data_IF_342876614947
#
_entry.id   IF_342876614947
#
_cell.length_a   1.000
_cell.length_b   1.000
_cell.length_c   1.000
_cell.angle_alpha   90.00
_cell.angle_beta   90.00
_cell.angle_gamma   90.00
#
_symmetry.space_group_name_H-M   'P 1'
#
loop_
_entity.id
_entity.type
_entity.pdbx_description
1 polymer ?
#
# COMPACT_ATOMS: atom_id res chain seq x y z
N UNK A 1 17.30 -12.79 -31.11
CA UNK A 1 17.95 -11.70 -31.42
C UNK A 1 17.86 -11.11 -29.97
N UNK A 2 19.09 -10.32 -29.47
CA UNK A 2 19.58 -9.25 -28.49
C UNK A 2 18.50 -8.21 -28.62
N UNK A 3 18.43 -7.58 -30.13
CA UNK A 3 17.92 -6.38 -30.16
C UNK A 3 16.64 -6.35 -30.85
N UNK A 4 16.22 -7.99 -30.83
CA UNK A 4 14.69 -7.91 -31.58
C UNK A 4 13.62 -7.08 -30.51
N UNK A 5 12.73 -6.30 -30.90
CA UNK A 5 12.07 -5.51 -29.95
C UNK A 5 10.39 -6.21 -30.12
N UNK A 6 10.50 -6.36 -28.53
CA UNK A 6 8.95 -6.74 -28.16
C UNK A 6 8.55 -6.02 -26.95
N UNK A 7 7.02 -6.26 -26.92
CA UNK A 7 6.08 -5.11 -26.21
C UNK A 7 4.86 -6.28 -24.87
N UNK A 8 6.00 -5.53 -23.77
CA UNK A 8 5.59 -6.75 -22.44
C UNK A 8 4.84 -5.52 -21.79
N UNK A 9 3.53 -5.47 -21.23
CA UNK A 9 2.86 -4.65 -20.57
C UNK A 9 2.55 -2.49 -20.95
N UNK A 10 2.61 -3.33 -22.52
CA UNK A 10 2.54 -1.74 -23.03
C UNK A 10 3.70 -1.22 -23.10
N UNK A 11 4.65 -1.66 -22.72
CA UNK A 11 6.22 -0.90 -22.92
C UNK A 11 6.96 -1.67 -23.99
N UNK A 12 7.34 -0.76 -25.26
CA UNK A 12 8.48 -1.16 -26.14
C UNK A 12 9.77 -1.38 -25.77
N UNK A 13 10.39 -2.68 -26.13
CA UNK A 13 12.12 -3.26 -25.19
C UNK A 13 12.63 -3.75 -26.02
N UNK A 14 14.11 -3.69 -26.45
CA UNK A 14 14.83 -4.93 -26.60
C UNK A 14 14.31 -6.25 -26.01
N UNK A 15 15.12 -7.67 -26.43
CA UNK A 15 14.44 -8.67 -25.48
C UNK A 15 15.58 -8.47 -24.32
N UNK A 16 16.75 -8.49 -24.62
CA UNK A 16 18.14 -7.54 -24.12
C UNK A 16 17.44 -6.79 -22.79
N UNK A 17 16.57 -5.71 -23.30
CA UNK A 17 16.20 -5.14 -21.56
C UNK A 17 15.02 -5.81 -20.98
N UNK A 18 14.48 -6.37 -21.64
CA UNK A 18 13.15 -7.18 -21.07
C UNK A 18 14.08 -8.84 -20.35
N UNK A 19 14.70 -9.05 -20.73
CA UNK A 19 15.86 -10.26 -20.18
C UNK A 19 16.40 -9.29 -18.82
N UNK A 20 17.14 -7.84 -18.88
CA UNK A 20 17.52 -7.60 -18.11
C UNK A 20 16.91 -7.17 -16.29
N UNK A 21 15.06 -6.18 -17.18
CA UNK A 21 14.17 -6.14 -16.72
C UNK A 21 13.56 -7.33 -15.88
N UNK A 22 13.68 -8.32 -16.46
CA UNK A 22 12.82 -9.31 -15.66
C UNK A 22 13.84 -9.81 -14.38
N UNK A 23 15.32 -9.57 -14.56
CA UNK A 23 16.12 -9.42 -13.32
C UNK A 23 16.07 -8.69 -12.35
N UNK A 24 16.06 -7.19 -12.58
CA UNK A 24 15.62 -6.23 -11.83
C UNK A 24 14.01 -6.04 -11.02
N UNK A 25 13.03 -6.44 -12.06
CA UNK A 25 12.19 -6.56 -11.57
C UNK A 25 11.38 -7.46 -10.08
N UNK A 26 12.35 -8.50 -9.55
CA UNK A 26 12.37 -9.78 -8.47
C UNK A 26 12.81 -8.15 -7.52
N UNK A 27 13.80 -7.48 -7.61
CA UNK A 27 14.47 -6.63 -6.24
C UNK A 27 12.93 -5.62 -6.05
N UNK A 28 12.63 -4.96 -7.27
CA UNK A 28 11.51 -4.60 -6.78
C UNK A 28 10.25 -4.57 -6.24
N UNK A 29 9.93 -6.08 -6.44
CA UNK A 29 9.01 -6.67 -5.63
C UNK A 29 9.26 -7.18 -4.47
N UNK A 30 10.46 -7.74 -3.74
CA UNK A 30 10.52 -7.86 -2.84
C UNK A 30 10.68 -6.15 -1.82
N UNK A 31 11.35 -5.06 -2.49
CA UNK A 31 11.11 -3.59 -2.11
C UNK A 31 9.52 -3.33 -1.96
N UNK A 32 8.89 -3.78 -2.86
CA UNK A 32 7.33 -3.26 -2.82
C UNK A 32 6.71 -4.01 -1.70
N UNK A 33 7.21 -5.51 -1.63
CA UNK A 33 6.76 -6.65 -0.19
C UNK A 33 6.69 -5.65 1.00
N UNK A 34 8.04 -5.09 0.94
CA UNK A 34 8.81 -5.01 2.44
C UNK A 34 7.78 -3.73 2.56
N UNK A 35 8.07 -2.58 1.97
CA UNK A 35 6.72 -1.39 2.08
C UNK A 35 5.34 -1.78 2.34
N UNK A 36 4.94 -2.84 1.71
CA UNK A 36 3.22 -2.87 1.93
C UNK A 36 3.36 -3.59 3.66
N UNK A 37 4.65 -4.61 3.85
CA UNK A 37 4.33 -4.93 4.78
C UNK A 37 4.17 -4.48 5.96
N UNK A 38 5.44 -3.29 6.26
CA UNK A 38 5.72 -1.79 6.86
C UNK A 38 4.53 -0.59 7.31
N UNK A 39 3.52 -0.66 6.06
CA UNK A 39 2.76 0.08 5.77
C UNK A 39 1.69 -0.40 6.74
N UNK A 40 1.04 -2.24 6.29
CA UNK A 40 0.54 -2.70 6.59
C UNK A 40 0.57 -2.86 8.61
N UNK A 41 2.57 -2.89 8.95
CA UNK A 41 1.79 -2.75 10.53
C UNK A 41 1.76 -1.57 11.12
N UNK A 42 2.25 -0.72 10.08
CA UNK A 42 1.91 0.70 11.23
C UNK A 42 0.40 1.36 11.50
N UNK A 43 0.12 0.80 10.22
CA UNK A 43 -1.67 1.13 10.04
C UNK A 43 -2.48 0.41 11.48
N UNK A 44 -1.90 -0.67 11.38
CA UNK A 44 -2.79 -1.76 12.54
C UNK A 44 -2.31 -1.05 13.76
N UNK A 45 -1.04 -0.84 13.75
CA UNK A 45 -0.22 -0.30 15.30
C UNK A 45 -0.83 1.02 15.66
N UNK A 46 -1.87 2.06 14.34
CA UNK A 46 -2.72 3.41 14.95
C UNK A 46 -4.07 2.69 14.87
N UNK A 47 -4.27 1.73 14.32
CA UNK A 47 -6.00 1.48 14.64
C UNK A 47 -6.19 0.56 16.38
N UNK A 48 -5.30 0.13 16.32
CA UNK A 48 -5.04 -0.49 17.76
C UNK A 48 -4.81 0.44 19.06
N UNK A 49 -4.17 1.67 18.55
CA UNK A 49 -3.90 2.48 19.62
C UNK A 49 -5.34 3.35 20.00
N UNK A 50 -5.77 3.67 18.53
CA UNK A 50 -6.47 4.63 18.79
C UNK A 50 -7.89 3.96 19.36
N UNK A 51 -8.47 2.29 19.17
CA UNK A 51 -9.02 1.65 19.45
C UNK A 51 -9.12 1.35 20.99
N UNK A 52 -7.83 1.42 21.54
CA UNK A 52 -8.19 1.82 23.03
C UNK A 52 -8.01 2.83 23.14
N UNK A 53 -7.87 4.12 22.81
CA UNK A 53 -8.38 5.30 23.14
C UNK A 53 -9.92 5.54 23.51
N UNK A 54 -10.17 4.94 22.36
CA UNK A 54 -11.94 4.76 22.91
C UNK A 54 -12.43 4.40 23.38
N UNK A 55 -11.93 3.08 24.20
CA UNK A 55 -12.36 2.06 25.09
C UNK A 55 -11.99 2.66 26.20
N UNK A 56 -11.06 3.17 26.43
CA UNK A 56 -11.12 4.17 27.72
C UNK A 56 -11.88 5.42 27.83
N UNK A 57 -11.98 5.72 27.16
CA UNK A 57 -12.84 6.91 26.98
C UNK A 57 -14.57 6.58 27.15
N UNK A 58 -14.83 5.43 26.47
CA UNK A 58 -15.85 4.72 26.72
C UNK A 58 -15.95 4.24 28.56
N UNK A 59 -15.07 3.71 29.02
CA UNK A 59 -14.89 3.27 30.43
C UNK A 59 -15.10 4.24 31.49
N UNK A 60 -14.67 6.05 31.02
CA UNK A 60 -14.83 6.78 31.86
C UNK A 60 -16.13 7.62 31.79
N UNK A 61 -16.68 7.82 30.33
CA UNK A 61 -17.91 7.61 30.27
C UNK A 61 -18.77 7.14 30.84
N UNK A 62 -19.44 5.90 30.98
CA UNK A 62 -20.10 5.35 31.38
C UNK A 62 -20.38 5.22 32.98
N UNK A 63 -18.83 5.27 33.50
CA UNK A 63 -18.78 6.21 34.99
C UNK A 63 -19.33 6.88 35.46
N UNK A 64 -20.26 8.12 34.61
CA UNK A 64 -20.65 9.34 34.89
C UNK A 64 -21.96 9.21 34.64
N UNK A 65 -22.68 8.28 33.20
CA UNK A 65 -24.13 8.19 32.52
C UNK A 65 -25.08 8.17 33.39
N UNK A 66 -24.87 7.89 34.80
CA UNK A 66 -26.13 8.06 36.01
C UNK A 66 -26.91 9.08 36.13
N UNK A 67 -26.29 10.18 35.22
CA UNK A 67 -26.80 11.74 35.59
C UNK A 67 -27.06 12.27 34.34
N UNK A 68 -27.88 13.40 33.93
CA UNK A 68 -28.38 13.68 32.62
C UNK A 68 -28.28 15.25 32.83
N UNK A 69 -27.63 15.50 33.87
CA UNK A 69 -27.20 16.88 33.77
C UNK A 69 -26.44 18.02 32.87
N UNK A 70 -26.38 19.23 32.78
CA UNK A 70 -25.54 19.85 31.85
C UNK A 70 -24.05 19.51 32.82
N UNK A 71 -23.85 19.47 33.88
CA UNK A 71 -22.45 19.32 34.74
C UNK A 71 -21.63 17.68 33.22
N UNK A 72 -22.68 17.19 33.44
CA UNK A 72 -22.03 15.90 32.92
C UNK A 72 -22.10 15.55 31.85
N UNK A 73 -22.81 16.09 30.57
CA UNK A 73 -22.81 16.26 29.43
C UNK A 73 -21.42 17.23 29.10
N UNK A 74 -20.65 18.10 30.02
CA UNK A 74 -19.59 19.16 29.35
C UNK A 74 -18.92 17.78 29.78
N UNK A 75 -18.78 17.16 31.28
CA UNK A 75 -17.99 16.22 31.32
C UNK A 75 -17.49 15.23 30.45
N UNK A 76 -18.99 14.60 29.68
CA UNK A 76 -18.93 13.65 28.62
C UNK A 76 -18.04 14.39 27.29
N UNK A 77 -18.09 15.82 26.93
CA UNK A 77 -17.85 16.19 26.04
C UNK A 77 -16.33 16.38 26.11
N UNK A 78 -15.80 16.70 27.36
CA UNK A 78 -14.17 16.94 27.48
C UNK A 78 -13.56 15.88 27.77
N UNK A 79 -13.70 15.00 28.16
CA UNK A 79 -13.36 13.11 27.92
C UNK A 79 -13.36 12.85 26.43
N UNK A 80 -14.79 13.14 26.01
CA UNK A 80 -14.26 12.82 24.31
C UNK A 80 -13.35 13.57 23.81
N UNK A 81 -13.08 14.73 23.91
CA UNK A 81 -12.08 15.88 23.40
C UNK A 81 -10.82 15.31 23.43
N UNK A 82 -10.69 15.02 24.76
CA UNK A 82 -9.52 14.73 25.42
C UNK A 82 -8.65 13.19 24.73
N UNK A 83 -9.51 12.74 24.22
CA UNK A 83 -9.11 11.49 24.26
C UNK A 83 -8.91 11.18 22.53
N UNK A 84 -10.10 12.42 21.66
CA UNK A 84 -9.82 12.23 20.67
C UNK A 84 -8.41 12.99 20.29
N UNK A 85 -7.61 14.05 20.98
CA UNK A 85 -6.60 14.24 20.64
C UNK A 85 -5.56 13.73 21.12
N UNK A 86 -5.56 12.55 21.58
CA UNK A 86 -4.86 11.61 22.16
C UNK A 86 -4.49 10.15 20.89
N UNK A 87 -5.19 10.45 19.42
CA UNK A 87 -5.09 9.58 18.75
C UNK A 87 -4.38 9.47 18.03
N UNK A 88 -3.75 8.90 17.23
CA UNK A 88 -1.94 8.41 16.70
C UNK A 88 -3.01 8.57 14.92
N UNK A 89 -1.99 9.18 14.25
CA UNK A 89 -2.03 9.86 12.55
C UNK A 89 -0.82 8.96 11.72
N UNK A 90 -1.38 7.62 10.83
CA UNK A 90 -0.61 7.17 10.28
C UNK A 90 0.52 8.43 9.65
N UNK A 91 1.86 8.90 9.88
CA UNK A 91 2.53 9.54 9.34
C UNK A 91 2.76 8.87 7.30
N UNK A 92 2.98 9.99 6.37
CA UNK A 92 2.90 9.50 5.16
C UNK A 92 1.91 8.56 4.86
N UNK A 93 0.60 8.44 5.10
CA UNK A 93 -0.20 7.90 4.56
C UNK A 93 -0.78 8.59 3.45
N UNK A 94 -0.65 10.08 3.12
CA UNK A 94 -1.21 11.09 2.09
C UNK A 94 0.36 11.35 1.63
N UNK A 95 0.48 11.27 0.60
CA UNK A 95 1.96 11.60 -0.50
C UNK A 95 1.70 13.89 -1.26
N UNK A 96 2.58 13.89 -1.65
CA UNK A 96 2.27 14.93 -2.21
C UNK A 96 0.80 15.09 -2.98
N UNK A 97 0.08 16.04 -3.11
CA UNK A 97 -0.35 15.81 -4.28
C UNK A 97 -2.05 14.70 -4.43
N UNK A 98 -2.63 14.49 -2.89
CA UNK A 98 -3.12 13.64 -2.61
C UNK A 98 -3.43 12.08 -3.14
N UNK A 99 -1.90 11.81 -3.19
CA UNK A 99 -1.77 10.38 -3.94
C UNK A 99 -1.59 9.73 -2.05
N UNK A 100 -2.21 8.58 -1.92
CA UNK A 100 -2.39 7.81 -0.44
C UNK A 100 -1.51 6.72 -0.93
N UNK A 101 -0.48 6.58 0.32
CA UNK A 101 0.39 5.58 0.34
C UNK A 101 -0.04 3.91 -0.32
N UNK A 102 -1.07 3.61 0.20
CA UNK A 102 -1.43 2.29 -0.09
C UNK A 102 -2.29 2.22 -1.89
N UNK A 103 -2.62 3.27 -2.46
CA UNK A 103 -3.14 3.47 -3.93
C UNK A 103 -1.55 2.94 -4.41
N UNK A 104 -0.39 4.24 -4.01
CA UNK A 104 0.91 3.83 -4.92
C UNK A 104 1.43 2.51 -4.51
N UNK A 105 1.69 1.75 -3.65
CA UNK A 105 1.72 0.21 -3.66
C UNK A 105 1.04 -0.63 -4.29
N UNK A 106 -0.03 -0.62 -4.23
CA UNK A 106 -1.03 -1.27 -5.54
C UNK A 106 -0.28 -0.71 -6.42
N UNK A 107 -0.34 0.01 -7.06
CA UNK A 107 -0.18 0.53 -8.21
C UNK A 107 1.27 0.17 -8.73
N UNK A 108 2.40 0.06 -8.07
CA UNK A 108 3.03 -0.75 -8.37
C UNK A 108 3.45 -2.37 -7.80
N UNK A 109 2.26 -2.76 -7.41
CA UNK A 109 2.02 -4.31 -7.14
C UNK A 109 1.57 -4.39 -8.67
N UNK A 110 0.44 -4.02 -8.81
CA UNK A 110 0.10 -4.54 -10.46
C UNK A 110 0.86 -3.89 -11.67
N UNK A 111 1.56 -3.12 -11.59
CA UNK A 111 2.60 -3.23 -12.68
C UNK A 111 3.65 -4.18 -12.92
N UNK A 112 4.32 -4.25 -11.65
CA UNK A 112 4.93 -5.87 -11.37
C UNK A 112 4.23 -6.89 -11.86
N UNK A 113 3.02 -7.33 -11.80
CA UNK A 113 2.47 -8.61 -11.98
C UNK A 113 1.98 -8.17 -13.38
N UNK A 114 1.79 -7.40 -13.47
CA UNK A 114 1.57 -7.26 -15.02
C UNK A 114 2.91 -7.86 -16.25
N UNK A 115 4.05 -7.07 -15.68
CA UNK A 115 4.94 -7.55 -16.45
C UNK A 115 5.12 -8.76 -16.46
N UNK A 116 5.66 -9.73 -15.06
CA UNK A 116 5.76 -10.65 -14.77
C UNK A 116 4.81 -11.74 -15.54
N UNK A 117 3.54 -11.69 -15.32
CA UNK A 117 2.80 -12.12 -16.61
C UNK A 117 3.22 -12.26 -17.50
N UNK A 118 3.58 -11.11 -18.69
CA UNK A 118 3.36 -11.08 -20.00
C UNK A 118 4.89 -11.76 -20.73
N UNK A 119 6.13 -11.40 -19.45
CA UNK A 119 7.14 -11.29 -20.08
C UNK A 119 7.88 -12.83 -20.52
N UNK A 120 7.80 -13.77 -19.84
CA UNK A 120 7.88 -15.03 -20.43
C UNK A 120 7.57 -16.00 -21.44
N UNK A 121 6.09 -15.34 -21.78
CA UNK A 121 5.27 -15.54 -23.22
C UNK A 121 6.40 -14.69 -24.28
N UNK A 122 6.03 -13.61 -24.30
CA UNK A 122 6.73 -12.63 -24.96
C UNK A 122 7.85 -12.73 -25.20
N UNK A 123 9.03 -13.34 -24.44
CA UNK A 123 10.29 -13.97 -24.60
C UNK A 123 9.81 -14.84 -25.77
N UNK A 124 9.21 -16.38 -25.05
CA UNK A 124 8.94 -17.11 -26.07
C UNK A 124 8.48 -16.94 -26.96
N UNK A 125 7.45 -16.48 -27.70
CA UNK A 125 7.13 -15.61 -28.94
C UNK A 125 8.31 -15.31 -29.99
N UNK A 126 9.36 -14.38 -29.51
CA UNK A 126 10.08 -13.87 -29.69
C UNK A 126 11.02 -14.91 -30.28
N UNK A 127 11.53 -15.94 -29.35
CA UNK A 127 12.51 -16.68 -29.74
C UNK A 127 11.65 -17.71 -31.24
N UNK A 128 10.56 -18.25 -30.68
CA UNK A 128 9.78 -19.00 -31.81
C UNK A 128 9.81 -18.22 -33.45
N UNK A 129 9.45 -16.49 -33.12
CA UNK A 129 9.09 -15.90 -34.70
C UNK A 129 10.88 -15.63 -35.31
N UNK A 130 12.16 -15.84 -34.24
CA UNK A 130 13.44 -15.81 -34.91
C UNK A 130 13.63 -16.78 -35.69
N UNK A 131 13.53 -18.24 -34.81
CA UNK A 131 13.81 -19.41 -35.36
C UNK A 131 13.42 -20.03 -36.58
N UNK A 132 11.73 -19.33 -36.65
CA UNK A 132 11.04 -19.48 -38.26
C UNK A 132 12.12 -18.71 -39.37
N UNK A 133 12.17 -17.72 -39.10
CA UNK A 133 12.58 -16.46 -40.28
C UNK A 133 14.19 -16.91 -40.90
N UNK A 134 14.97 -17.35 -39.89
CA UNK A 134 16.03 -18.14 -40.07
C UNK A 134 15.80 -19.36 -40.99
#
# INVERSE_FOLDING_TARGET
NANTLVTIAGDTMTVLEAIDRKTSIAYEQLLVNKLSNEYTKASRHVDMTNMAQDSEASNKINGITSSKDESSKELIKAITDLYEGKKAKLIGADLEQGVKTSDLISILDDKINEFLSEVDYKLTESNVKTTITL
#
